data_IF_692199334508
#
_entry.id   IF_692199334508
#
_cell.length_a   1.000
_cell.length_b   1.000
_cell.length_c   1.000
_cell.angle_alpha   90.00
_cell.angle_beta   90.00
_cell.angle_gamma   90.00
#
_symmetry.space_group_name_H-M   'P 1'
#
loop_
_entity.id
_entity.type
_entity.pdbx_description
1 polymer ?
#
# COMPACT_ATOMS: atom_id res chain seq x y z
N UNK A 1 -13.08 -5.14 -11.77
CA UNK A 1 -12.20 -5.32 -11.02
C UNK A 1 -12.33 -5.65 -9.72
N UNK A 2 -11.35 -6.90 -9.11
CA UNK A 2 -11.98 -7.57 -8.03
C UNK A 2 -11.09 -6.63 -6.77
N UNK A 3 -12.12 -5.88 -5.86
CA UNK A 3 -11.76 -5.05 -4.98
C UNK A 3 -11.26 -6.52 -3.53
N UNK A 4 -9.96 -6.96 -4.31
CA UNK A 4 -9.26 -7.92 -3.15
C UNK A 4 -8.52 -7.88 -2.45
N UNK A 5 -8.52 -6.51 -2.06
CA UNK A 5 -7.07 -5.77 -1.60
C UNK A 5 -7.50 -5.88 0.15
N UNK A 6 -7.40 -7.11 1.22
CA UNK A 6 -7.56 -6.15 2.68
C UNK A 6 -7.33 -5.00 2.95
N UNK A 7 -6.87 -4.30 1.88
CA UNK A 7 -6.52 -2.65 2.56
C UNK A 7 -7.75 -1.84 2.43
N UNK A 8 -7.75 -1.00 3.06
CA UNK A 8 -8.76 -0.18 2.73
C UNK A 8 -8.15 1.14 2.35
N UNK A 9 -8.88 2.49 1.42
CA UNK A 9 -7.95 2.96 0.95
C UNK A 9 -7.46 4.04 2.39
N UNK A 10 -8.08 3.97 3.16
CA UNK A 10 -7.29 4.81 4.21
C UNK A 10 -5.76 3.85 4.95
N UNK A 11 -5.96 2.67 4.75
CA UNK A 11 -4.61 1.97 5.28
C UNK A 11 -4.04 1.99 3.97
N UNK A 12 -4.07 2.45 2.70
CA UNK A 12 -3.04 2.24 1.56
C UNK A 12 -2.49 3.51 1.38
N UNK A 13 -3.21 4.51 2.14
CA UNK A 13 -2.53 5.67 1.89
C UNK A 13 -1.15 6.12 3.15
N UNK A 14 -1.58 5.03 4.25
CA UNK A 14 -1.19 5.38 5.29
C UNK A 14 0.15 4.34 4.91
N UNK A 15 -0.12 3.65 4.14
CA UNK A 15 1.12 2.66 4.03
C UNK A 15 1.78 3.07 2.89
N UNK A 16 1.25 3.98 1.45
CA UNK A 16 2.28 4.64 0.69
C UNK A 16 3.13 5.90 1.52
N UNK A 17 2.75 6.34 2.56
CA UNK A 17 3.28 8.22 3.08
C UNK A 17 4.44 7.03 4.25
N UNK A 18 4.14 5.58 4.47
CA UNK A 18 5.11 4.83 5.30
C UNK A 18 6.29 4.68 4.13
N UNK A 19 6.33 4.10 2.78
CA UNK A 19 7.07 3.94 1.71
C UNK A 19 7.47 5.02 1.70
N UNK A 20 7.15 5.95 1.32
CA UNK A 20 7.85 7.24 1.12
C UNK A 20 9.21 7.47 2.10
N UNK A 21 8.81 6.89 2.91
CA UNK A 21 9.50 7.87 4.37
C UNK A 21 10.89 6.41 4.20
N UNK A 22 10.83 5.44 3.72
CA UNK A 22 11.57 4.36 3.38
C UNK A 22 11.25 2.91 3.86
N UNK A 23 10.36 2.72 5.07
CA UNK A 23 10.70 1.92 5.85
C UNK A 23 9.74 0.26 4.81
N UNK A 24 10.16 -0.80 5.00
CA UNK A 24 10.09 -1.79 4.39
C UNK A 24 8.89 -2.35 4.76
N UNK A 25 8.06 -3.51 3.64
CA UNK A 25 6.64 -4.11 3.75
C UNK A 25 6.48 -4.71 5.10
N UNK A 26 7.57 -5.34 5.97
CA UNK A 26 7.03 -5.72 7.35
C UNK A 26 6.69 -4.91 8.02
N UNK A 27 7.71 -3.49 8.16
CA UNK A 27 7.61 -2.85 9.50
C UNK A 27 6.40 -1.91 9.74
N UNK A 28 5.46 -1.88 8.27
CA UNK A 28 4.35 -1.03 7.53
C UNK A 28 3.21 -2.13 8.19
N UNK A 29 3.31 -3.39 7.60
CA UNK A 29 2.40 -4.53 7.87
C UNK A 29 2.15 -4.49 9.61
N UNK A 30 2.77 -4.68 10.10
CA UNK A 30 3.17 -4.78 11.31
C UNK A 30 2.44 -3.65 12.14
N UNK A 31 2.84 -2.10 11.50
CA UNK A 31 2.01 -0.81 12.47
C UNK A 31 0.72 -0.48 11.64
N UNK A 32 0.50 -1.04 10.79
CA UNK A 32 -1.04 -1.01 10.37
C UNK A 32 -2.15 -2.19 11.11
N UNK A 33 -1.31 -3.58 11.48
CA UNK A 33 -1.98 -4.65 12.12
C UNK A 33 -2.68 -5.64 10.85
N UNK A 34 -2.15 -5.71 9.74
CA UNK A 34 -2.75 -6.21 8.21
C UNK A 34 -1.66 -7.24 7.81
N UNK A 35 -1.91 -8.45 7.25
CA UNK A 35 -0.85 -9.33 6.68
C UNK A 35 0.02 -8.53 5.91
N UNK A 36 0.87 -9.01 6.09
CA UNK A 36 2.70 -8.67 5.02
C UNK A 36 2.21 -9.01 3.57
N UNK A 37 1.18 -10.03 3.49
CA UNK A 37 1.68 -10.13 1.49
C UNK A 37 0.90 -9.22 1.02
N UNK A 38 -0.47 -8.59 1.89
CA UNK A 38 -1.16 -7.38 1.73
C UNK A 38 -0.44 -6.60 0.80
N UNK A 39 0.74 -6.08 2.44
CA UNK A 39 0.97 -4.96 1.76
C UNK A 39 2.54 -4.99 1.07
N UNK A 40 3.25 -6.20 1.24
CA UNK A 40 4.15 -6.32 -0.06
C UNK A 40 3.48 -6.35 -1.89
N UNK A 41 2.42 -7.24 -1.56
CA UNK A 41 1.65 -6.64 -2.70
C UNK A 41 1.59 -4.91 -3.18
N UNK A 42 0.77 -4.11 -2.65
CA UNK A 42 1.24 -2.96 -2.50
C UNK A 42 2.56 -2.56 -2.62
N UNK A 43 3.21 -2.79 -2.24
CA UNK A 43 4.94 -2.26 -2.19
C UNK A 43 5.94 -2.47 -3.68
N UNK A 44 5.08 -3.64 -4.16
CA UNK A 44 5.83 -4.18 -5.38
C UNK A 44 4.93 -3.45 -6.57
N UNK A 45 3.85 -3.50 -5.88
CA UNK A 45 3.27 -2.10 -7.05
C UNK A 45 3.71 -0.61 -7.09
N UNK A 46 3.74 0.09 -5.88
CA UNK A 46 4.50 1.12 -5.55
C UNK A 46 5.64 1.12 -6.42
N UNK A 47 6.75 0.70 -6.16
CA UNK A 47 8.08 0.45 -6.72
C UNK A 47 8.41 0.47 -8.29
N UNK A 48 7.06 0.12 -8.81
CA UNK A 48 7.01 -0.57 -10.62
C UNK A 48 6.10 1.13 -11.06
N UNK A 49 5.46 1.34 -10.55
CA UNK A 49 4.51 2.80 -11.28
C UNK A 49 4.78 4.06 -10.27
N UNK A 50 5.51 4.26 -9.51
CA UNK A 50 6.16 5.10 -8.29
C UNK A 50 4.63 5.59 -7.28
N UNK A 51 5.06 6.29 -7.01
CA UNK A 51 3.87 7.15 -5.84
C UNK A 51 2.67 7.42 -6.81
N UNK A 52 2.43 8.08 -7.67
CA UNK A 52 1.38 8.71 -8.36
C UNK A 52 0.28 7.97 -9.03
N UNK A 53 0.95 6.04 -9.20
CA UNK A 53 0.02 5.47 -9.49
C UNK A 53 -0.97 5.11 -8.43
N UNK A 54 -0.78 5.04 -7.20
CA UNK A 54 -1.58 4.31 -6.43
C UNK A 54 -2.87 5.86 -5.72
N UNK A 55 -2.54 7.20 -6.05
CA UNK A 55 -3.36 7.84 -6.02
C UNK A 55 -4.15 7.96 -7.24
N UNK A 56 -4.07 8.04 -8.24
CA UNK A 56 -5.24 7.96 -9.22
C UNK A 56 -5.85 6.70 -9.15
N UNK A 57 -5.81 5.39 -8.41
CA UNK A 57 -6.88 4.69 -8.38
C UNK A 57 -8.02 5.27 -7.02
N UNK A 58 -8.12 6.33 -7.21
CA UNK A 58 -9.49 6.69 -6.30
C UNK A 58 -10.35 6.88 -7.86
N UNK A 59 -11.28 5.64 -8.24
CA UNK A 59 -12.32 5.36 -9.05
C UNK A 59 -13.16 5.60 -8.26
N UNK A 60 -13.90 6.68 -8.53
CA UNK A 60 -15.26 7.50 -7.93
C UNK A 60 -16.59 6.72 -7.02
#
# INVERSE_FOLDING_TARGET
MRANSSLTPSQRERAIAWFEQGMADQSVATSLGVSRWAVRSLYRRWRIHGPGALVAKQAK
#
